data_IF_239420278946
#
_entry.id   IF_239420278946
#
_cell.length_a   1.000
_cell.length_b   1.000
_cell.length_c   1.000
_cell.angle_alpha   90.00
_cell.angle_beta   90.00
_cell.angle_gamma   90.00
#
_symmetry.space_group_name_H-M   'P 1'
#
loop_
_entity.id
_entity.type
_entity.pdbx_description
1 polymer ?
#
# COMPACT_ATOMS: atom_id res chain seq x y z
N UNK A 1 -40.59 -0.76 -51.45
CA UNK A 1 -41.13 -1.84 -50.53
C UNK A 1 -40.17 -2.09 -49.74
N UNK A 2 -40.19 -1.76 -48.53
CA UNK A 2 -38.90 -1.77 -47.72
C UNK A 2 -39.62 -3.53 -46.97
N UNK A 3 -38.17 -4.56 -46.99
CA UNK A 3 -38.52 -5.51 -46.06
C UNK A 3 -38.21 -5.47 -44.79
N UNK A 4 -39.54 -5.81 -43.96
CA UNK A 4 -39.04 -5.82 -42.46
C UNK A 4 -38.28 -7.02 -42.01
N UNK A 5 -37.08 -6.66 -41.87
CA UNK A 5 -36.36 -8.14 -41.11
C UNK A 5 -36.58 -8.45 -39.94
N UNK A 6 -36.77 -9.68 -39.87
CA UNK A 6 -37.41 -10.46 -38.74
C UNK A 6 -36.26 -10.57 -37.65
N UNK A 7 -37.00 -10.74 -36.46
CA UNK A 7 -36.18 -10.28 -34.85
C UNK A 7 -35.46 -11.94 -35.24
N UNK A 8 -34.32 -12.30 -35.54
CA UNK A 8 -33.88 -13.64 -35.32
C UNK A 8 -33.42 -13.38 -33.29
N UNK A 9 -34.43 -14.05 -32.70
CA UNK A 9 -33.57 -14.76 -31.77
C UNK A 9 -32.82 -15.79 -31.73
N UNK A 10 -31.39 -15.35 -30.71
CA UNK A 10 -30.51 -16.08 -30.86
C UNK A 10 -30.56 -17.34 -29.16
N UNK A 11 -30.92 -16.63 -28.84
CA UNK A 11 -31.58 -17.71 -27.16
C UNK A 11 -32.39 -16.24 -26.48
N UNK A 12 -33.46 -16.95 -25.72
CA UNK A 12 -34.53 -16.42 -24.75
C UNK A 12 -34.35 -14.82 -23.84
N UNK A 13 -32.93 -14.61 -24.22
CA UNK A 13 -32.61 -12.92 -23.35
C UNK A 13 -31.84 -12.30 -24.10
N UNK A 14 -31.37 -12.83 -25.92
CA UNK A 14 -30.79 -11.80 -26.63
C UNK A 14 -31.71 -11.51 -27.90
N UNK A 15 -31.91 -10.36 -27.37
CA UNK A 15 -32.94 -10.11 -29.03
C UNK A 15 -31.52 -9.25 -29.62
N UNK A 16 -31.58 -9.28 -31.07
CA UNK A 16 -30.18 -8.46 -31.72
C UNK A 16 -31.03 -7.29 -32.34
N UNK A 17 -30.92 -6.79 -31.85
CA UNK A 17 -31.22 -5.08 -32.41
C UNK A 17 -30.41 -4.57 -33.56
N UNK A 18 -30.89 -5.01 -34.80
CA UNK A 18 -30.14 -4.95 -36.03
C UNK A 18 -29.87 -2.81 -36.52
N UNK A 19 -31.11 -2.23 -36.46
CA UNK A 19 -31.03 -0.89 -36.18
C UNK A 19 -30.02 -0.25 -35.42
N UNK A 20 -30.18 -0.85 -33.96
CA UNK A 20 -28.89 -0.16 -32.91
C UNK A 20 -27.46 0.21 -33.70
N UNK A 21 -27.03 -1.51 -34.38
CA UNK A 21 -25.79 -1.47 -34.60
C UNK A 21 -25.44 0.16 -35.83
N UNK A 22 -26.59 -0.19 -36.98
CA UNK A 22 -26.20 1.19 -37.75
C UNK A 22 -26.49 2.12 -37.88
N UNK A 23 -26.92 2.66 -36.52
CA UNK A 23 -26.92 3.87 -35.56
C UNK A 23 -25.96 4.62 -34.73
N UNK A 24 -25.79 3.55 -33.47
CA UNK A 24 -24.49 3.66 -32.82
C UNK A 24 -23.26 3.52 -33.15
N UNK A 25 -23.02 2.10 -34.03
CA UNK A 25 -21.72 1.84 -34.05
C UNK A 25 -20.76 3.04 -34.69
N UNK A 26 -19.74 2.86 -34.67
CA UNK A 26 -18.94 3.51 -35.07
C UNK A 26 -18.86 3.37 -36.68
N UNK A 27 -18.36 4.41 -37.51
CA UNK A 27 -18.73 4.77 -39.14
C UNK A 27 -18.09 3.12 -39.49
N UNK A 28 -16.56 3.14 -39.28
CA UNK A 28 -15.84 1.64 -39.67
C UNK A 28 -16.43 -0.04 -39.63
N UNK A 29 -17.55 0.50 -38.09
CA UNK A 29 -17.79 -1.42 -38.03
C UNK A 29 -18.94 -1.18 -38.76
N UNK A 30 -20.09 -0.22 -38.80
CA UNK A 30 -21.30 -0.03 -39.32
C UNK A 30 -21.72 -1.45 -40.81
N UNK A 31 -20.46 -1.71 -41.68
CA UNK A 31 -20.82 -2.08 -42.52
C UNK A 31 -20.02 -3.75 -42.35
N UNK A 32 -19.96 -4.11 -41.05
CA UNK A 32 -18.95 -5.26 -40.83
C UNK A 32 -20.12 -5.80 -40.29
N UNK A 33 -19.61 -7.45 -40.75
CA UNK A 33 -20.65 -8.91 -40.81
C UNK A 33 -20.74 -9.16 -39.03
N UNK A 34 -20.23 -8.49 -38.25
CA UNK A 34 -19.65 -9.05 -36.53
C UNK A 34 -21.05 -8.83 -35.95
N UNK A 35 -21.59 -10.00 -35.35
CA UNK A 35 -23.07 -10.14 -35.36
C UNK A 35 -23.17 -10.49 -33.63
N UNK A 36 -21.64 -11.00 -33.21
CA UNK A 36 -21.58 -11.21 -31.31
C UNK A 36 -22.20 -10.09 -30.59
N UNK A 37 -22.43 -8.85 -31.06
CA UNK A 37 -22.35 -7.82 -30.05
C UNK A 37 -23.65 -7.10 -30.85
N UNK A 38 -24.30 -6.12 -29.92
CA UNK A 38 -24.71 -4.97 -29.91
C UNK A 38 -24.61 -4.00 -31.00
N UNK A 39 -23.05 -2.72 -30.60
CA UNK A 39 -22.83 -2.23 -31.44
C UNK A 39 -21.25 -1.73 -31.19
N UNK A 40 -20.41 -1.42 -31.70
CA UNK A 40 -18.85 -1.27 -31.28
C UNK A 40 -19.07 0.32 -31.18
N UNK A 41 -18.57 1.05 -29.80
CA UNK A 41 -18.26 2.17 -29.64
C UNK A 41 -16.98 2.71 -29.28
N UNK A 42 -16.31 3.40 -29.78
CA UNK A 42 -14.77 3.82 -29.50
C UNK A 42 -15.05 4.99 -28.12
N UNK A 43 -14.25 4.15 -26.97
CA UNK A 43 -13.83 5.25 -25.96
C UNK A 43 -12.44 5.56 -25.85
N UNK A 44 -11.80 6.35 -25.82
CA UNK A 44 -10.18 6.98 -25.87
C UNK A 44 -9.06 6.51 -27.33
N UNK A 45 -10.02 6.17 -28.16
CA UNK A 45 -9.38 5.55 -29.51
C UNK A 45 -9.27 3.74 -29.61
N UNK A 46 -10.00 3.40 -28.51
CA UNK A 46 -9.93 1.83 -28.59
C UNK A 46 -11.57 1.82 -28.74
N UNK A 47 -11.94 0.19 -29.46
CA UNK A 47 -13.21 0.18 -29.76
C UNK A 47 -13.30 -0.95 -28.41
N UNK A 48 -15.00 -0.71 -28.46
CA UNK A 48 -15.47 -1.44 -27.07
C UNK A 48 -16.88 -2.32 -27.96
N UNK A 49 -17.19 -3.53 -27.96
CA UNK A 49 -18.16 -4.27 -28.00
C UNK A 49 -19.02 -3.91 -27.02
N UNK A 50 -20.19 -3.84 -27.42
CA UNK A 50 -21.83 -3.31 -26.49
C UNK A 50 -22.39 -4.73 -26.46
N UNK A 51 -22.41 -5.67 -24.93
CA UNK A 51 -23.09 -6.94 -25.42
C UNK A 51 -25.13 -6.47 -25.88
N UNK A 52 -25.94 -7.37 -26.44
CA UNK A 52 -26.98 -7.37 -26.53
C UNK A 52 -28.09 -7.43 -25.32
N UNK A 53 -27.67 -7.52 -24.04
CA UNK A 53 -28.39 -7.64 -23.33
C UNK A 53 -28.35 -6.11 -22.64
N UNK A 54 -29.49 -5.34 -22.08
CA UNK A 54 -29.43 -4.43 -21.48
C UNK A 54 -28.46 -4.59 -20.00
N UNK A 55 -27.64 -4.02 -19.47
CA UNK A 55 -27.18 -4.33 -18.47
C UNK A 55 -28.26 -3.93 -17.52
N UNK A 56 -28.75 -4.66 -16.36
CA UNK A 56 -30.00 -4.13 -15.30
C UNK A 56 -29.35 -2.85 -15.10
N UNK A 57 -30.49 -2.23 -14.77
CA UNK A 57 -29.76 -0.48 -14.38
C UNK A 57 -29.60 -0.77 -12.93
N UNK A 58 -28.92 -1.03 -12.41
CA UNK A 58 -28.47 -0.64 -11.04
C UNK A 58 -28.98 -0.09 -10.16
N UNK A 59 -29.78 -0.58 -9.08
CA UNK A 59 -30.70 0.39 -8.01
C UNK A 59 -29.79 1.05 -7.35
N UNK A 60 -30.39 1.97 -7.00
CA UNK A 60 -29.65 2.62 -6.26
C UNK A 60 -29.23 2.01 -5.34
N UNK A 61 -30.32 0.89 -4.71
CA UNK A 61 -30.14 -0.47 -3.34
C UNK A 61 -28.75 -1.02 -4.20
N UNK A 62 -28.57 -1.68 -4.99
CA UNK A 62 -27.57 -2.03 -5.18
C UNK A 62 -25.89 -1.62 -5.24
N UNK A 63 -26.40 -0.24 -5.27
CA UNK A 63 -24.71 0.16 -4.27
C UNK A 63 -24.93 0.58 -3.15
N UNK A 64 -25.84 0.24 -2.10
CA UNK A 64 -25.80 0.43 -0.80
C UNK A 64 -25.36 -0.98 -0.17
N UNK A 65 -24.96 -1.81 -1.06
CA UNK A 65 -24.46 -3.24 -0.74
C UNK A 65 -22.66 -3.34 -0.99
N UNK A 66 -22.53 -2.13 -1.12
CA UNK A 66 -20.66 -1.84 -1.06
C UNK A 66 -20.20 -0.75 -0.16
N UNK A 67 -19.42 -1.64 0.58
CA UNK A 67 -18.74 -0.89 2.18
C UNK A 67 -18.41 0.56 1.62
N UNK A 68 -18.71 1.61 2.29
CA UNK A 68 -18.39 3.12 2.35
C UNK A 68 -16.77 2.83 2.42
N UNK A 69 -16.57 1.88 3.50
CA UNK A 69 -15.25 2.00 3.71
C UNK A 69 -13.77 1.82 2.18
N UNK A 70 -12.88 3.23 1.89
CA UNK A 70 -12.30 2.73 0.79
C UNK A 70 -10.77 1.64 1.33
N UNK A 71 -10.15 2.36 2.50
CA UNK A 71 -9.93 0.66 3.23
C UNK A 71 -9.92 -0.24 3.50
N UNK A 72 -8.95 -1.20 3.94
CA UNK A 72 -9.50 -2.39 4.58
C UNK A 72 -8.56 -2.12 6.64
N UNK A 73 -9.01 -2.54 7.49
CA UNK A 73 -8.97 -2.48 8.78
C UNK A 73 -7.70 -2.58 9.03
N UNK A 74 -7.46 -3.50 8.66
CA UNK A 74 -5.93 -4.08 8.47
C UNK A 74 -4.69 -2.91 7.79
N UNK A 75 -5.29 -2.30 6.63
CA UNK A 75 -4.31 -1.28 5.95
C UNK A 75 -4.40 -0.24 7.32
N UNK A 76 -5.37 0.77 7.82
CA UNK A 76 -5.61 1.94 8.51
C UNK A 76 -5.14 1.08 10.15
N UNK A 77 -4.53 -0.03 10.69
CA UNK A 77 -4.24 -0.37 11.77
C UNK A 77 -2.46 -0.51 11.41
N UNK A 78 -2.10 -0.75 10.23
CA UNK A 78 -1.16 -1.26 10.34
C UNK A 78 -0.08 -0.29 9.22
N UNK A 79 -0.66 0.95 8.48
CA UNK A 79 -0.06 1.87 8.26
C UNK A 79 0.94 3.04 8.73
N UNK A 80 2.16 2.99 8.14
CA UNK A 80 3.30 3.63 8.72
C UNK A 80 2.50 5.23 9.39
N UNK A 81 2.53 5.16 10.72
CA UNK A 81 1.97 7.27 11.03
C UNK A 81 2.87 7.94 10.79
N UNK A 82 2.91 9.18 10.51
CA UNK A 82 3.50 10.42 10.25
C UNK A 82 3.63 10.83 11.79
N UNK A 83 5.49 11.10 11.35
CA UNK A 83 5.66 11.82 13.29
C UNK A 83 5.06 12.67 13.22
N UNK A 84 3.80 13.33 14.20
CA UNK A 84 3.82 14.19 14.38
C UNK A 84 4.18 15.27 15.79
N UNK A 85 4.76 16.38 15.64
CA UNK A 85 4.99 17.41 16.77
C UNK A 85 4.70 18.88 16.84
N UNK A 86 5.11 19.11 17.97
CA UNK A 86 4.23 20.81 18.18
C UNK A 86 4.23 21.60 17.35
N UNK A 87 5.41 21.42 16.49
CA UNK A 87 5.64 22.57 14.78
C UNK A 87 4.96 21.91 14.02
N UNK A 88 4.30 20.88 13.79
CA UNK A 88 4.04 20.64 12.33
C UNK A 88 2.58 21.30 12.00
N UNK A 89 3.31 21.81 10.68
CA UNK A 89 2.14 22.33 9.97
C UNK A 89 0.41 21.80 9.79
N UNK A 90 0.57 20.53 9.44
CA UNK A 90 -0.55 19.12 9.29
C UNK A 90 -0.39 18.58 10.60
N UNK A 91 -1.71 18.33 11.50
CA UNK A 91 -1.43 17.26 12.54
C UNK A 91 -2.91 16.71 12.30
N UNK A 92 -2.66 15.32 13.12
CA UNK A 92 -4.49 14.66 13.40
C UNK A 92 -4.84 15.18 13.92
N UNK A 93 -6.59 15.82 14.39
CA UNK A 93 -7.60 16.60 14.71
C UNK A 93 -7.98 15.10 15.68
N UNK A 94 -7.01 14.76 16.52
CA UNK A 94 -7.75 14.14 17.67
C UNK A 94 -7.06 14.76 19.01
N UNK A 95 -8.05 14.34 20.03
CA UNK A 95 -8.30 15.29 21.52
C UNK A 95 -7.07 15.57 21.84
N UNK A 96 -6.58 16.97 22.57
CA UNK A 96 -5.51 16.60 23.27
C UNK A 96 -5.24 15.67 24.11
N UNK A 97 -4.09 14.91 24.27
CA UNK A 97 -3.64 14.15 25.57
C UNK A 97 -1.64 14.41 25.37
N UNK A 98 -1.70 14.67 26.49
CA UNK A 98 0.46 14.94 27.13
C UNK A 98 0.88 13.88 26.54
N UNK A 99 0.44 12.75 26.23
CA UNK A 99 1.31 11.42 25.81
C UNK A 99 1.52 11.70 24.33
N UNK A 100 0.47 12.37 23.46
CA UNK A 100 0.46 11.94 22.05
C UNK A 100 1.28 12.81 21.14
N UNK A 101 1.84 11.68 20.27
CA UNK A 101 2.69 12.25 19.52
C UNK A 101 2.69 13.73 18.80
N UNK A 102 1.48 14.40 18.52
CA UNK A 102 1.65 15.82 17.62
C UNK A 102 1.77 16.95 18.85
N UNK A 103 1.89 16.31 20.51
CA UNK A 103 2.37 17.48 21.48
C UNK A 103 3.74 17.41 21.86
N UNK A 104 4.41 16.23 21.45
CA UNK A 104 5.94 16.06 21.83
C UNK A 104 6.91 16.85 21.02
N UNK A 105 7.82 17.42 21.06
CA UNK A 105 8.90 18.00 20.87
C UNK A 105 9.53 17.72 19.43
N UNK A 106 9.68 17.90 18.30
CA UNK A 106 10.48 17.14 17.29
C UNK A 106 11.60 16.60 17.77
N UNK A 107 11.75 15.28 17.35
CA UNK A 107 12.88 14.34 17.75
C UNK A 107 13.84 14.28 16.12
N UNK A 108 14.77 14.32 16.50
CA UNK A 108 15.74 13.96 15.13
C UNK A 108 15.44 12.63 14.51
N UNK A 109 15.17 12.80 13.39
CA UNK A 109 14.93 11.69 12.68
C UNK A 109 16.28 10.59 12.50
N UNK A 110 15.89 9.63 13.03
CA UNK A 110 17.39 8.43 12.57
C UNK A 110 17.74 8.51 11.21
N UNK A 111 19.54 8.99 11.60
CA UNK A 111 19.87 9.09 10.34
C UNK A 111 19.90 7.93 8.96
N UNK A 112 19.59 8.29 7.76
CA UNK A 112 19.25 7.07 6.91
C UNK A 112 20.66 6.43 7.08
N UNK A 113 20.91 4.87 7.43
CA UNK A 113 21.55 4.41 7.35
C UNK A 113 22.07 3.77 6.07
N UNK A 114 23.39 5.02 5.72
CA UNK A 114 23.95 3.90 4.05
C UNK A 114 24.15 2.59 3.89
N UNK A 115 23.88 2.29 2.41
CA UNK A 115 24.44 0.79 2.25
C UNK A 115 25.33 0.12 2.59
N UNK A 116 26.23 1.12 3.17
CA UNK A 116 27.46 0.58 3.72
C UNK A 116 28.07 0.73 4.77
N UNK A 117 27.02 1.19 5.64
CA UNK A 117 27.50 1.43 7.06
C UNK A 117 27.74 0.32 7.86
N UNK A 118 27.82 -0.70 7.54
CA UNK A 118 27.63 -2.17 7.91
C UNK A 118 28.68 -3.34 7.22
N UNK A 119 29.83 -3.24 6.92
CA UNK A 119 30.78 -3.64 6.65
C UNK A 119 31.10 -4.98 7.66
N UNK A 120 30.54 -6.25 7.63
CA UNK A 120 30.95 -7.44 8.32
C UNK A 120 31.60 -8.23 7.39
N UNK A 121 32.93 -8.01 7.79
CA UNK A 121 34.45 -8.92 7.74
C UNK A 121 34.19 -9.90 8.11
N UNK A 122 34.31 -10.68 7.55
CA UNK A 122 34.40 -12.36 7.61
C UNK A 122 35.79 -13.05 7.89
N UNK A 123 36.27 -13.25 8.95
CA UNK A 123 37.23 -13.46 9.27
C UNK A 123 37.83 -14.78 8.69
N UNK A 124 39.03 -15.30 8.67
CA UNK A 124 40.23 -16.10 8.05
C UNK A 124 39.66 -17.38 9.33
N UNK A 125 39.33 -18.75 8.58
CA UNK A 125 38.91 -19.65 9.47
C UNK A 125 40.11 -20.09 10.50
N UNK A 126 41.24 -19.70 10.02
CA UNK A 126 42.51 -20.35 10.80
C UNK A 126 43.24 -19.43 11.99
N UNK A 127 42.55 -18.28 12.02
CA UNK A 127 42.65 -17.61 13.39
C UNK A 127 41.59 -17.93 14.37
N UNK A 128 42.43 -17.86 15.32
CA UNK A 128 41.63 -18.76 16.79
C UNK A 128 40.95 -17.23 17.42
N UNK A 129 40.79 -16.22 16.88
CA UNK A 129 39.59 -15.39 17.33
C UNK A 129 38.07 -15.86 17.80
N UNK A 130 38.04 -15.54 18.48
CA UNK A 130 36.48 -16.18 19.13
C UNK A 130 35.58 -15.24 18.58
N UNK A 131 35.84 -14.23 17.95
CA UNK A 131 34.62 -13.34 17.30
C UNK A 131 35.04 -13.77 15.76
N UNK A 132 33.93 -14.26 14.70
CA UNK A 132 34.02 -14.52 14.00
C UNK A 132 33.62 -13.40 12.62
N UNK A 133 32.93 -12.40 13.29
CA UNK A 133 32.02 -11.28 12.71
C UNK A 133 33.37 -10.11 12.95
N UNK A 134 33.63 -9.43 12.74
CA UNK A 134 33.89 -7.79 12.58
C UNK A 134 33.42 -7.06 11.61
N UNK A 135 32.95 -5.89 12.37
CA UNK A 135 31.82 -4.89 12.09
C UNK A 135 32.39 -4.03 12.43
N UNK A 136 33.04 -2.59 11.17
CA UNK A 136 33.68 -1.25 11.11
C UNK A 136 32.75 -0.35 12.24
N UNK A 137 31.31 -0.73 12.55
CA UNK A 137 30.82 -0.53 13.28
C UNK A 137 31.17 -0.82 14.63
N UNK A 138 31.41 0.30 15.46
CA UNK A 138 31.42 0.03 17.35
C UNK A 138 30.21 -0.71 17.25
N UNK A 139 30.45 -1.84 17.97
CA UNK A 139 28.80 -2.28 18.46
C UNK A 139 28.46 -1.00 19.87
N UNK A 140 27.28 -0.39 19.17
CA UNK A 140 26.55 0.92 18.88
C UNK A 140 24.97 0.66 19.29
N UNK A 141 25.26 -0.52 18.64
CA UNK A 141 23.58 -1.16 18.88
C UNK A 141 23.26 -2.09 19.79
N UNK A 142 22.98 -1.76 20.78
CA UNK A 142 22.62 -2.97 21.88
C UNK A 142 21.58 -2.13 23.31
N UNK A 143 20.93 -1.32 22.82
CA UNK A 143 20.27 -0.94 23.78
C UNK A 143 20.84 -0.55 25.49
N UNK A 144 21.86 -0.31 25.37
CA UNK A 144 22.83 0.26 26.18
C UNK A 144 22.44 1.59 26.95
N UNK A 145 21.25 1.71 28.04
CA UNK A 145 19.98 2.55 28.83
C UNK A 145 19.51 2.27 29.22
N UNK A 146 18.54 0.65 28.82
CA UNK A 146 18.07 0.23 30.20
C UNK A 146 18.11 -0.44 31.27
N UNK A 147 19.34 -0.16 32.21
CA UNK A 147 19.35 -0.38 33.34
C UNK A 147 17.77 -0.59 33.70
N UNK A 148 17.04 -1.10 34.07
CA UNK A 148 15.50 -1.30 34.36
C UNK A 148 15.73 0.11 35.52
N UNK A 149 14.55 0.15 36.19
CA UNK A 149 14.52 0.63 37.61
C UNK A 149 15.48 0.96 38.94
N UNK A 150 16.76 0.89 38.72
CA UNK A 150 17.71 1.20 39.70
C UNK A 150 17.94 2.08 39.81
N UNK A 151 17.44 2.76 41.38
CA UNK A 151 18.04 3.75 42.22
C UNK A 151 19.81 3.77 42.51
N UNK A 152 20.06 2.09 42.76
CA UNK A 152 21.04 2.34 43.94
C UNK A 152 22.57 2.39 43.26
N UNK A 153 22.96 3.32 43.58
CA UNK A 153 24.27 3.96 43.01
C UNK A 153 25.40 3.11 42.90
N UNK A 154 25.82 1.86 43.52
CA UNK A 154 26.69 0.84 44.26
C UNK A 154 26.85 0.17 42.66
N UNK A 155 25.02 -0.17 42.19
CA UNK A 155 24.85 -1.31 40.97
C UNK A 155 25.33 -0.48 39.98
N UNK A 156 24.56 0.59 39.75
CA UNK A 156 25.14 1.44 38.52
C UNK A 156 26.51 1.57 38.08
N UNK A 157 27.28 1.69 39.16
CA UNK A 157 28.70 1.93 38.97
C UNK A 157 29.39 0.48 38.39
N UNK A 158 28.82 -0.48 38.80
CA UNK A 158 29.60 -1.81 38.47
C UNK A 158 29.23 -2.38 37.42
N UNK A 159 27.84 -1.68 37.40
CA UNK A 159 27.36 -2.23 35.49
C UNK A 159 27.94 -1.37 34.97
N UNK A 160 28.65 0.10 35.04
CA UNK A 160 29.35 0.54 34.21
C UNK A 160 30.64 0.21 33.74
N UNK A 161 30.99 0.08 34.96
CA UNK A 161 32.60 -0.37 35.05
C UNK A 161 32.50 -1.66 33.96
N UNK A 162 31.67 -2.53 34.24
CA UNK A 162 31.62 -4.22 33.33
C UNK A 162 31.05 -3.81 32.22
N UNK A 163 30.22 -2.67 31.65
CA UNK A 163 30.06 -2.37 30.14
C UNK A 163 31.00 -1.35 29.48
N UNK A 164 31.96 -0.82 30.56
CA UNK A 164 33.33 -0.10 29.62
C UNK A 164 34.95 -1.46 29.09
N UNK A 165 34.52 -2.11 30.44
CA UNK A 165 35.41 -3.12 29.52
C UNK A 165 34.81 -4.24 28.73
N UNK A 166 33.66 -4.43 28.40
CA UNK A 166 33.27 -5.03 27.50
C UNK A 166 33.31 -4.25 26.01
N UNK A 167 33.31 -3.32 26.38
CA UNK A 167 33.48 -2.28 25.06
C UNK A 167 35.58 -2.15 24.63
N UNK A 168 36.32 -2.75 25.28
CA UNK A 168 37.32 -2.54 25.38
C UNK A 168 38.15 -4.02 24.57
N UNK A 169 37.33 -4.89 24.59
CA UNK A 169 37.36 -6.11 24.15
C UNK A 169 36.87 -6.47 22.93
#
# INVERSE_FOLDING_TARGET
MSQTNTNNTISGRMILHQSQKQEKSYPFFKDTRVNSCSYIQMKKGNPYAIPYYEIANKSQIDNQNKSTYITSTYNDDYKPKPNFHVGSEKKALQPYTMGSFRSRLPQPDAPILTKNASQVEIGDRHFNVKRHFLSTAHNVYGNFGKFGNISNPGILSEKTKWHHHLQQL
#
